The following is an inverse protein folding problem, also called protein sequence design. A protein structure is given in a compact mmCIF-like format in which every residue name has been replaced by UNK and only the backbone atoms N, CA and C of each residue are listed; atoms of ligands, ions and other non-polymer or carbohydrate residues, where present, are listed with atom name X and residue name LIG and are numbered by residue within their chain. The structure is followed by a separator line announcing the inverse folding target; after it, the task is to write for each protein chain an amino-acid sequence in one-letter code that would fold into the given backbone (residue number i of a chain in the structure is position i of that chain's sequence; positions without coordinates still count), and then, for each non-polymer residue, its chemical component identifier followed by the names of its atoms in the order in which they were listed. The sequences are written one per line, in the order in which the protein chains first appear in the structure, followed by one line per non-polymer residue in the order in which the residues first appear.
data_IF_815833143699
#
_entry.id   IF_815833143699
#
_cell.length_a   1.000
_cell.length_b   1.000
_cell.length_c   1.000
_cell.angle_alpha   90.00
_cell.angle_beta   90.00
_cell.angle_gamma   90.00
#
_symmetry.space_group_name_H-M   'P 1'
#
loop_
_entity.id
_entity.type
_entity.pdbx_description
1 polymer ?
#
# COMPACT_ATOMS: atom_id res chain seq x y z
N UNK A 1 -11.82 -40.53 -20.49
CA UNK A 1 -11.86 -40.99 -18.99
C UNK A 1 -13.40 -40.53 -18.56
N UNK A 2 -13.87 -41.69 -17.88
CA UNK A 2 -14.61 -42.06 -16.85
C UNK A 2 -15.86 -40.81 -16.63
N UNK A 3 -16.92 -41.44 -16.55
CA UNK A 3 -18.38 -40.96 -15.78
C UNK A 3 -18.86 -41.73 -15.45
N UNK A 4 -19.09 -43.21 -14.62
CA UNK A 4 -19.54 -43.47 -13.88
C UNK A 4 -21.26 -43.66 -13.73
N UNK A 5 -21.70 -44.76 -13.90
CA UNK A 5 -23.22 -44.85 -14.28
C UNK A 5 -23.95 -44.92 -12.47
N UNK A 6 -25.12 -44.50 -12.33
CA UNK A 6 -26.10 -45.40 -12.29
C UNK A 6 -26.97 -45.08 -11.59
N UNK A 7 -27.99 -45.25 -12.28
CA UNK A 7 -29.65 -45.24 -11.48
C UNK A 7 -29.51 -46.12 -10.68
N UNK A 8 -30.07 -45.87 -9.38
CA UNK A 8 -30.76 -46.60 -7.95
C UNK A 8 -32.43 -45.79 -7.70
N UNK A 9 -33.22 -46.75 -7.56
CA UNK A 9 -35.03 -47.04 -7.45
C UNK A 9 -35.13 -46.63 -6.75
N UNK A 10 -36.48 -45.96 -6.14
CA UNK A 10 -37.01 -45.79 -5.03
C UNK A 10 -37.72 -46.95 -4.32
N UNK A 11 -38.03 -47.14 -3.07
CA UNK A 11 -39.00 -48.29 -2.46
C UNK A 11 -40.23 -47.03 -1.86
N UNK A 12 -41.53 -47.13 -2.23
CA UNK A 12 -42.70 -46.56 -1.42
C UNK A 12 -43.06 -47.37 -0.12
N UNK A 13 -42.76 -46.32 0.59
CA UNK A 13 -43.06 -46.65 2.47
C UNK A 13 -44.20 -45.49 2.75
N UNK A 14 -45.63 -45.75 3.05
CA UNK A 14 -46.02 -45.91 3.91
C UNK A 14 -46.58 -44.71 4.72
N UNK A 15 -48.13 -44.21 4.42
CA UNK A 15 -48.54 -43.27 5.21
C UNK A 15 -48.56 -42.97 6.49
N UNK A 16 -47.46 -42.19 7.31
CA UNK A 16 -48.13 -41.94 8.61
C UNK A 16 -48.65 -40.59 8.66
N UNK A 17 -49.60 -40.69 9.74
CA UNK A 17 -50.62 -39.68 9.95
C UNK A 17 -50.26 -38.88 10.77
N UNK A 18 -50.10 -37.36 10.51
CA UNK A 18 -49.43 -36.39 10.89
C UNK A 18 -50.43 -35.65 11.92
N UNK A 19 -50.78 -35.89 12.97
CA UNK A 19 -51.54 -34.86 13.92
C UNK A 19 -51.25 -33.36 13.77
N UNK A 20 -51.96 -32.59 13.71
CA UNK A 20 -51.56 -30.97 13.70
C UNK A 20 -51.26 -30.74 15.25
N UNK A 21 -50.31 -30.60 14.88
CA UNK A 21 -49.87 -29.73 16.74
C UNK A 21 -50.03 -28.20 16.31
N UNK A 22 -51.33 -27.99 17.10
CA UNK A 22 -51.39 -26.47 17.03
C UNK A 22 -50.34 -25.73 18.06
N UNK A 23 -49.41 -24.86 16.76
CA UNK A 23 -48.47 -24.26 18.05
C UNK A 23 -48.70 -23.16 18.05
N UNK A 24 -49.18 -22.73 19.75
CA UNK A 24 -49.55 -21.34 20.50
C UNK A 24 -48.07 -20.50 20.14
N UNK A 25 -48.14 -19.43 18.51
CA UNK A 25 -47.15 -18.33 19.10
C UNK A 25 -47.41 -17.60 19.68
N UNK A 26 -46.48 -17.49 21.05
CA UNK A 26 -46.38 -16.67 22.24
C UNK A 26 -45.60 -15.31 21.51
N UNK A 27 -46.40 -14.28 20.92
CA UNK A 27 -45.99 -13.01 20.60
C UNK A 27 -44.39 -12.63 22.07
N UNK A 28 -44.09 -12.83 21.41
CA UNK A 28 -42.83 -11.93 21.99
C UNK A 28 -42.96 -10.83 21.78
N UNK A 29 -43.02 -9.98 23.26
CA UNK A 29 -42.99 -8.75 22.95
C UNK A 29 -41.46 -8.38 22.57
N UNK A 30 -40.55 -8.25 21.74
CA UNK A 30 -39.61 -7.24 21.10
C UNK A 30 -39.85 -5.76 22.25
N UNK A 31 -38.85 -5.76 23.33
CA UNK A 31 -39.29 -4.28 24.08
C UNK A 31 -38.18 -3.81 23.40
N UNK A 32 -38.04 -3.03 22.56
CA UNK A 32 -37.03 -2.16 21.86
C UNK A 32 -36.55 -1.74 22.96
N UNK A 33 -34.93 -2.04 23.84
CA UNK A 33 -34.51 -1.14 24.50
C UNK A 33 -34.07 0.04 23.83
N UNK A 34 -34.50 1.81 23.75
CA UNK A 34 -33.75 2.72 22.73
C UNK A 34 -32.09 2.96 23.33
N UNK A 35 -31.81 2.50 24.71
CA UNK A 35 -30.93 2.87 25.26
C UNK A 35 -29.56 1.90 24.57
N UNK A 36 -29.99 0.65 24.07
CA UNK A 36 -28.92 -0.03 23.44
C UNK A 36 -28.67 0.26 22.01
N UNK A 37 -29.78 0.69 21.09
CA UNK A 37 -29.43 1.53 20.00
C UNK A 37 -28.45 2.53 20.32
N UNK A 38 -29.14 3.47 20.86
CA UNK A 38 -27.74 5.10 21.56
C UNK A 38 -26.63 4.11 21.82
N UNK A 39 -26.37 3.69 22.45
CA UNK A 39 -24.77 2.61 23.06
C UNK A 39 -24.08 2.11 22.20
N UNK A 40 -25.14 1.43 21.01
CA UNK A 40 -24.29 1.17 19.75
C UNK A 40 -24.21 2.10 18.56
N UNK A 41 -24.69 3.14 18.76
CA UNK A 41 -24.55 4.41 17.70
C UNK A 41 -23.17 5.34 18.52
N UNK A 42 -23.16 5.78 19.83
CA UNK A 42 -22.13 6.12 20.57
C UNK A 42 -20.65 5.50 20.67
N UNK A 43 -20.99 4.32 20.34
CA UNK A 43 -18.98 3.21 19.83
C UNK A 43 -18.79 3.39 18.70
N UNK A 44 -19.89 3.85 17.46
CA UNK A 44 -19.58 3.59 16.10
C UNK A 44 -18.38 5.15 16.13
N UNK A 45 -18.57 5.84 16.76
CA UNK A 45 -17.84 7.31 16.79
C UNK A 45 -16.44 7.28 16.84
N UNK A 46 -16.11 5.99 17.20
CA UNK A 46 -14.61 5.82 17.41
C UNK A 46 -13.27 4.90 16.19
N UNK A 47 -13.99 5.27 15.20
CA UNK A 47 -13.50 4.90 14.39
C UNK A 47 -12.21 5.49 13.84
N UNK A 48 -11.16 5.56 14.75
CA UNK A 48 -9.05 6.32 14.18
C UNK A 48 -8.80 5.37 12.74
N UNK A 49 -9.02 6.06 11.92
CA UNK A 49 -8.48 5.72 10.54
C UNK A 49 -6.96 6.27 10.48
N UNK A 50 -5.88 5.62 10.91
CA UNK A 50 -4.36 5.42 11.35
C UNK A 50 -3.87 5.75 9.77
N UNK A 51 -3.07 6.43 9.27
CA UNK A 51 -2.96 6.40 7.85
C UNK A 51 -1.62 5.21 8.16
N UNK A 52 -1.65 4.34 7.01
CA UNK A 52 -0.45 3.25 7.01
C UNK A 52 0.89 3.82 7.53
N UNK A 53 1.22 3.67 8.83
CA UNK A 53 2.67 4.33 9.09
C UNK A 53 4.03 3.00 8.70
N UNK A 54 4.23 3.30 8.10
CA UNK A 54 5.57 2.21 7.56
C UNK A 54 6.76 2.25 8.63
N UNK A 55 7.05 1.25 9.63
CA UNK A 55 7.62 1.67 10.88
C UNK A 55 9.09 1.55 10.18
N UNK A 56 9.40 2.85 11.03
CA UNK A 56 11.31 3.43 10.91
C UNK A 56 11.56 3.87 9.92
N UNK A 57 10.23 4.67 9.14
CA UNK A 57 10.60 5.24 8.05
C UNK A 57 9.85 7.23 8.49
N UNK A 58 11.06 7.97 8.46
CA UNK A 58 10.84 9.59 8.64
C UNK A 58 10.56 10.19 7.11
N UNK A 59 10.33 11.47 7.03
CA UNK A 59 9.39 11.95 5.74
C UNK A 59 10.57 13.35 5.96
N UNK A 60 11.09 13.84 5.14
CA UNK A 60 11.86 14.96 4.82
C UNK A 60 11.63 15.70 3.69
N UNK A 61 11.20 17.03 3.99
CA UNK A 61 10.89 17.61 2.79
C UNK A 61 12.43 18.77 2.44
N UNK A 62 12.51 18.87 1.07
CA UNK A 62 13.79 19.08 0.42
C UNK A 62 13.19 20.24 -0.60
N UNK A 63 13.73 21.42 -0.38
CA UNK A 63 13.20 22.74 -1.60
C UNK A 63 14.30 22.55 -2.56
N UNK A 64 14.25 22.00 -3.59
CA UNK A 64 14.77 22.08 -4.73
C UNK A 64 15.05 22.97 -5.58
N UNK A 65 16.34 23.13 -5.75
CA UNK A 65 16.90 24.85 -6.94
C UNK A 65 16.76 24.41 -8.29
N UNK A 66 17.45 23.15 -8.45
CA UNK A 66 17.41 22.55 -9.78
C UNK A 66 16.24 22.10 -9.75
N UNK A 67 15.39 21.87 -9.16
CA UNK A 67 13.95 21.19 -9.71
C UNK A 67 12.79 22.14 -9.98
N UNK A 68 13.01 23.15 -8.68
CA UNK A 68 12.34 24.55 -8.54
C UNK A 68 10.95 24.37 -7.64
N UNK A 69 10.65 23.42 -6.93
CA UNK A 69 9.53 22.60 -6.72
C UNK A 69 10.20 21.96 -5.15
N UNK A 70 9.43 21.69 -3.85
CA UNK A 70 9.81 20.77 -2.87
C UNK A 70 9.59 19.37 -3.27
N UNK A 71 10.58 18.49 -2.85
CA UNK A 71 10.37 17.12 -2.99
C UNK A 71 10.13 16.37 -1.82
N UNK A 72 9.26 15.51 -1.70
CA UNK A 72 9.05 14.42 -0.02
C UNK A 72 10.51 13.79 -0.67
N UNK A 73 10.73 13.22 0.71
CA UNK A 73 11.93 12.11 0.58
C UNK A 73 11.78 11.53 1.96
N UNK A 74 11.65 9.82 1.49
CA UNK A 74 11.29 8.78 2.88
C UNK A 74 12.52 8.49 3.31
N UNK A 75 12.90 8.18 4.89
CA UNK A 75 14.58 7.71 4.97
C UNK A 75 13.59 6.80 5.96
N UNK A 76 14.11 5.33 5.80
CA UNK A 76 14.45 4.28 6.01
C UNK A 76 15.68 3.65 6.89
N UNK A 77 15.88 3.53 8.39
CA UNK A 77 16.87 3.76 9.34
C UNK A 77 16.90 2.28 9.46
N UNK A 78 18.00 1.87 9.60
CA UNK A 78 18.16 0.37 10.48
C UNK A 78 17.94 0.51 11.80
N UNK A 79 17.67 -0.78 12.31
CA UNK A 79 16.92 -1.22 14.01
C UNK A 79 18.40 -0.28 14.62
N UNK A 80 18.17 0.53 15.63
CA UNK A 80 19.39 0.73 16.16
C UNK A 80 20.23 1.91 16.04
N UNK A 81 19.93 3.13 14.64
CA UNK A 81 20.93 3.76 14.28
C UNK A 81 20.81 4.49 14.90
N UNK A 82 20.30 5.40 15.66
CA UNK A 82 19.98 6.80 16.73
C UNK A 82 21.20 5.76 18.11
N UNK A 83 21.51 4.79 18.51
CA UNK A 83 22.08 4.49 19.08
C UNK A 83 23.68 4.24 19.30
N UNK A 84 24.38 4.54 18.00
CA UNK A 84 25.31 4.47 17.45
C UNK A 84 26.11 5.42 16.24
N UNK A 85 27.50 5.26 16.32
CA UNK A 85 27.84 6.19 14.91
C UNK A 85 28.43 5.60 13.44
N UNK A 86 27.82 4.07 13.70
CA UNK A 86 28.16 3.46 12.44
C UNK A 86 27.79 4.19 11.15
N UNK A 87 28.73 3.65 9.91
CA UNK A 87 28.56 4.12 8.58
C UNK A 87 27.68 2.40 8.40
N UNK A 88 26.26 3.00 7.91
CA UNK A 88 25.70 2.57 6.68
C UNK A 88 25.80 2.89 4.96
N UNK A 89 25.71 1.63 4.28
CA UNK A 89 25.49 1.75 2.76
C UNK A 89 24.02 2.54 2.38
N UNK A 90 23.84 3.25 1.67
CA UNK A 90 22.43 4.01 1.24
C UNK A 90 21.97 4.00 -0.40
N UNK A 91 20.78 3.04 -0.14
CA UNK A 91 19.85 2.67 -1.17
C UNK A 91 19.15 3.71 -1.65
N UNK A 92 19.19 4.46 -2.32
CA UNK A 92 18.43 5.42 -3.57
C UNK A 92 17.03 4.93 -3.98
N UNK A 93 16.27 4.74 -3.92
CA UNK A 93 14.92 4.04 -4.18
C UNK A 93 14.36 5.61 -4.93
N UNK A 94 14.17 5.09 -6.39
CA UNK A 94 12.62 5.89 -7.21
C UNK A 94 11.67 5.22 -6.99
N UNK A 95 10.23 5.77 -7.28
CA UNK A 95 9.15 5.68 -6.60
C UNK A 95 8.82 5.18 -5.02
N UNK A 96 9.52 6.20 -4.16
CA UNK A 96 9.60 5.60 -2.59
C UNK A 96 8.18 5.34 -2.17
N UNK A 97 7.78 5.89 -2.46
CA UNK A 97 5.85 5.81 -1.97
C UNK A 97 5.37 4.53 -2.27
N UNK A 98 5.48 4.15 -3.14
CA UNK A 98 5.22 2.86 -4.01
C UNK A 98 6.11 1.91 -3.50
N UNK A 99 7.51 1.40 -2.93
CA UNK A 99 8.48 0.78 -3.10
C UNK A 99 8.82 0.21 -1.12
N UNK A 100 8.99 1.22 -1.36
CA UNK A 100 10.10 1.48 0.25
C UNK A 100 9.18 0.71 0.97
N UNK A 101 8.14 0.46 1.35
CA UNK A 101 7.62 -0.66 2.65
C UNK A 101 8.07 -2.31 1.91
N UNK A 102 7.77 -2.57 1.34
CA UNK A 102 8.25 -3.58 0.44
C UNK A 102 9.86 -4.10 0.36
N UNK A 103 10.58 -2.84 0.21
CA UNK A 103 11.82 -2.82 0.08
C UNK A 103 12.49 -3.10 1.15
N UNK A 104 11.83 -2.61 2.27
CA UNK A 104 12.81 -2.41 3.55
C UNK A 104 12.42 -3.36 4.85
N UNK A 105 10.86 -4.13 4.32
CA UNK A 105 10.96 -5.52 4.99
C UNK A 105 11.42 -6.54 4.17
N UNK A 106 12.18 -6.65 3.02
CA UNK A 106 13.02 -7.90 2.12
C UNK A 106 14.34 -7.54 2.93
N UNK A 107 15.09 -6.21 2.89
CA UNK A 107 16.29 -5.93 3.62
C UNK A 107 16.45 -6.04 5.07
N UNK A 108 15.32 -5.89 5.59
CA UNK A 108 15.21 -6.55 7.66
C UNK A 108 15.37 -7.99 7.21
N UNK A 109 14.59 -8.72 6.63
CA UNK A 109 14.34 -10.42 6.47
C UNK A 109 15.92 -10.69 5.54
N UNK A 110 16.78 -10.01 4.95
CA UNK A 110 17.75 -10.46 4.58
C UNK A 110 18.89 -10.41 5.57
N UNK A 111 18.57 -9.02 5.98
CA UNK A 111 19.92 -8.69 7.03
C UNK A 111 20.03 -9.67 8.56
N UNK A 112 18.63 -9.94 9.09
CA UNK A 112 18.61 -10.41 9.90
C UNK A 112 19.18 -12.21 9.65
N UNK A 113 18.98 -12.51 8.15
CA UNK A 113 19.28 -14.32 8.20
C UNK A 113 20.76 -13.94 7.76
N UNK A 114 21.86 -12.58 8.41
CA UNK A 114 23.13 -12.32 7.71
C UNK A 114 23.16 -12.15 6.31
N UNK A 115 22.21 -12.70 5.32
CA UNK A 115 22.53 -12.64 3.79
C UNK A 115 23.10 -11.15 3.60
N UNK A 116 22.69 -10.10 4.02
CA UNK A 116 23.11 -8.56 3.74
C UNK A 116 23.41 -8.08 4.57
N UNK A 117 24.24 -6.86 4.73
CA UNK A 117 24.27 -5.59 5.45
C UNK A 117 22.82 -4.99 6.02
N UNK A 118 22.83 -4.40 6.95
CA UNK A 118 22.31 -3.39 7.41
C UNK A 118 22.15 -2.19 6.49
N UNK A 119 21.15 -1.55 5.80
CA UNK A 119 21.72 -0.33 5.10
C UNK A 119 20.05 0.55 4.80
N UNK A 120 20.74 2.37 4.97
CA UNK A 120 19.62 3.15 4.70
C UNK A 120 18.59 3.13 3.59
N UNK A 121 17.29 3.56 3.41
CA UNK A 121 16.70 3.56 2.03
C UNK A 121 16.50 4.73 2.35
N UNK A 122 16.72 5.28 0.74
CA UNK A 122 16.50 7.13 0.95
C UNK A 122 15.01 7.05 -0.30
N UNK A 123 13.57 6.89 -0.29
CA UNK A 123 12.90 6.78 -1.04
C UNK A 123 12.30 7.65 -2.01
N UNK A 124 12.63 8.41 -3.08
CA UNK A 124 12.61 9.36 -3.89
C UNK A 124 10.53 9.48 -4.46
N UNK A 125 10.19 10.71 -3.49
CA UNK A 125 8.62 10.57 -4.02
C UNK A 125 8.39 11.11 -5.48
N UNK A 126 7.68 10.92 -6.15
CA UNK A 126 7.40 11.37 -7.31
C UNK A 126 6.33 12.82 -7.12
N UNK A 127 6.49 13.73 -7.86
CA UNK A 127 5.91 14.85 -8.31
C UNK A 127 5.31 14.83 -10.38
N UNK A 128 6.46 14.46 -10.31
CA UNK A 128 5.93 14.33 -12.49
C UNK A 128 6.83 12.96 -12.56
N UNK A 129 6.61 11.96 -12.43
CA UNK A 129 7.17 10.57 -12.87
C UNK A 129 7.78 10.68 -14.20
N UNK A 130 6.45 11.09 -15.34
CA UNK A 130 6.58 11.43 -16.81
C UNK A 130 8.00 11.99 -16.89
N UNK A 131 7.95 13.48 -16.28
CA UNK A 131 8.93 14.03 -16.29
C UNK A 131 10.29 13.48 -15.99
N UNK A 132 10.56 13.44 -14.62
CA UNK A 132 11.80 12.68 -13.98
C UNK A 132 12.62 11.32 -14.21
N UNK A 133 11.88 10.73 -14.75
CA UNK A 133 12.19 9.24 -15.20
C UNK A 133 12.32 9.15 -16.92
N UNK A 134 12.40 10.26 -17.75
CA UNK A 134 12.45 10.18 -19.45
C UNK A 134 13.16 10.76 -19.72
N UNK A 135 14.33 10.40 -19.93
CA UNK A 135 15.79 10.92 -20.78
C UNK A 135 15.44 12.06 -21.69
N UNK A 136 14.50 11.32 -22.69
CA UNK A 136 14.20 12.45 -23.78
C UNK A 136 12.81 12.87 -23.89
N UNK A 137 12.40 14.06 -24.40
CA UNK A 137 11.09 14.43 -24.57
C UNK A 137 10.17 13.76 -25.90
N UNK A 138 9.23 13.34 -26.11
CA UNK A 138 8.71 12.64 -27.00
C UNK A 138 7.70 13.91 -28.04
N UNK A 139 8.36 13.91 -28.71
CA UNK A 139 8.00 15.18 -30.07
C UNK A 139 7.05 14.63 -30.85
N UNK A 140 6.71 13.27 -31.30
CA UNK A 140 5.99 12.70 -32.10
C UNK A 140 4.58 12.66 -32.09
N UNK A 141 3.47 12.98 -32.12
CA UNK A 141 2.07 12.69 -31.77
C UNK A 141 1.72 11.17 -32.15
N UNK A 142 1.36 10.32 -31.66
CA UNK A 142 0.71 9.13 -31.77
C UNK A 142 0.46 8.98 -33.34
N UNK A 143 0.58 8.00 -33.94
CA UNK A 143 -0.04 8.28 -35.83
C UNK A 143 -1.19 8.16 -35.56
N UNK A 144 -2.17 8.94 -36.34
CA UNK A 144 -3.61 9.36 -35.83
C UNK A 144 -4.16 10.66 -35.44
N UNK A 145 -3.40 11.78 -35.19
CA UNK A 145 -3.60 13.13 -34.34
C UNK A 145 -4.34 13.30 -33.07
N UNK A 146 -4.03 12.14 -32.21
CA UNK A 146 -4.48 11.46 -30.75
C UNK A 146 -3.10 12.48 -30.14
N UNK A 147 -3.50 13.50 -29.48
CA UNK A 147 -2.24 14.36 -27.95
C UNK A 147 -0.83 13.48 -27.70
N UNK A 148 0.12 13.68 -27.80
CA UNK A 148 1.50 12.91 -26.99
C UNK A 148 1.07 12.75 -25.91
N UNK A 149 1.00 11.09 -25.64
CA UNK A 149 0.86 10.45 -24.61
C UNK A 149 1.23 11.12 -23.47
N UNK A 150 2.87 11.66 -23.34
CA UNK A 150 3.71 11.62 -22.53
C UNK A 150 4.20 13.33 -22.77
N UNK A 151 3.29 14.29 -23.10
CA UNK A 151 4.03 15.83 -22.78
C UNK A 151 5.09 16.35 -21.79
N UNK A 152 4.64 15.91 -21.11
CA UNK A 152 6.22 16.46 -19.95
C UNK A 152 7.26 15.99 -19.44
N UNK A 153 7.49 14.71 -20.94
CA UNK A 153 8.93 13.68 -20.80
C UNK A 153 10.11 14.82 -21.08
N UNK A 154 11.38 14.08 -20.57
CA UNK A 154 12.31 14.65 -20.91
C UNK A 154 13.26 15.48 -19.42
N UNK A 155 12.51 15.12 -18.72
CA UNK A 155 13.55 16.06 -17.54
C UNK A 155 14.69 15.20 -16.57
N UNK A 156 14.74 13.61 -17.16
CA UNK A 156 15.65 13.00 -16.25
C UNK A 156 17.05 13.56 -15.91
N UNK A 157 17.55 14.29 -16.76
CA UNK A 157 18.45 15.36 -16.33
C UNK A 157 19.07 15.71 -15.36
N UNK A 158 17.98 16.69 -15.25
CA UNK A 158 17.58 17.24 -14.12
C UNK A 158 17.45 16.61 -13.05
N UNK A 159 16.34 15.79 -12.77
CA UNK A 159 16.31 14.99 -11.85
C UNK A 159 17.60 14.12 -11.24
N UNK A 160 18.48 13.74 -11.99
CA UNK A 160 19.69 13.24 -11.80
C UNK A 160 20.23 14.14 -11.06
N UNK A 161 20.55 15.53 -11.76
CA UNK A 161 21.13 16.48 -11.19
C UNK A 161 21.07 16.90 -9.39
N UNK A 162 19.40 16.61 -9.60
CA UNK A 162 18.93 17.19 -8.08
C UNK A 162 19.49 16.01 -7.15
N UNK A 163 19.69 14.88 -7.82
CA UNK A 163 20.25 13.95 -6.82
C UNK A 163 21.37 14.02 -6.66
N UNK A 164 22.56 14.35 -7.51
CA UNK A 164 23.52 14.08 -7.14
C UNK A 164 24.18 15.48 -6.33
N UNK A 165 23.69 16.62 -6.90
CA UNK A 165 23.63 18.09 -6.13
C UNK A 165 23.28 18.42 -4.75
N UNK A 166 21.71 18.04 -5.01
CA UNK A 166 20.87 18.70 -3.59
C UNK A 166 20.61 17.20 -2.75
N UNK A 167 19.87 16.20 -3.11
CA UNK A 167 19.61 15.53 -2.08
C UNK A 167 20.88 14.27 -1.25
N UNK A 168 21.48 13.61 -2.52
CA UNK A 168 23.63 12.78 -1.33
C UNK A 168 23.66 14.24 -0.45
N UNK A 169 23.98 15.23 -0.57
CA UNK A 169 24.83 16.27 0.09
C UNK A 169 23.94 16.56 1.76
N UNK A 170 22.50 16.65 1.26
CA UNK A 170 21.40 16.36 2.39
C UNK A 170 21.83 15.44 3.68
N UNK A 171 21.85 14.40 2.90
CA UNK A 171 21.59 12.82 3.35
C UNK A 171 23.61 12.14 4.25
N UNK A 172 24.43 12.88 3.53
CA UNK A 172 25.38 12.36 4.20
C UNK A 172 26.32 13.34 5.41
#
# INVERSE_FOLDING_TARGET
MMTIHSACVLPDKGKERLRPHTKRTNFARFVAFPGVFVFLLLFSSAVFAQAPAIPDVTTLRLKSDVLGEERTILVRTPAGYEAGNQRYPVLYLTDGDAHIGHTGATIEFLSRNGRMSELIVVGITNTDRTRDLSPTNVKTAAAGGIGLPFPTSGGADKFLKFIETELIPDIE
#
